data_IF_376835894383
#
_entry.id   IF_376835894383
#
_cell.length_a   1.000
_cell.length_b   1.000
_cell.length_c   1.000
_cell.angle_alpha   90.00
_cell.angle_beta   90.00
_cell.angle_gamma   90.00
#
_symmetry.space_group_name_H-M   'P 1'
#
loop_
_entity.id
_entity.type
_entity.pdbx_description
1 polymer ?
#
# COMPACT_ATOMS: atom_id res chain seq x y z
N UNK A 1 43.61 -34.01 32.98
CA UNK A 1 43.79 -35.16 32.38
C UNK A 1 43.19 -35.58 30.76
N UNK A 2 44.42 -35.70 30.04
CA UNK A 2 44.71 -36.39 29.13
C UNK A 2 43.32 -36.12 27.51
N UNK A 3 43.45 -35.39 26.58
CA UNK A 3 42.58 -35.29 25.72
C UNK A 3 42.97 -36.55 24.51
N UNK A 4 42.01 -36.91 24.22
CA UNK A 4 41.74 -37.96 22.68
C UNK A 4 41.32 -37.17 21.19
N UNK A 5 42.18 -36.74 20.93
CA UNK A 5 42.51 -35.97 19.32
C UNK A 5 42.22 -37.59 18.40
N UNK A 6 40.91 -37.40 17.34
CA UNK A 6 40.74 -38.02 16.56
C UNK A 6 41.42 -38.08 15.19
N UNK A 7 42.01 -38.66 14.86
CA UNK A 7 42.50 -38.61 13.42
C UNK A 7 41.45 -38.88 12.12
N UNK A 8 41.34 -37.71 10.98
CA UNK A 8 40.65 -38.22 10.11
C UNK A 8 41.55 -39.00 9.21
N UNK A 9 40.99 -40.22 8.68
CA UNK A 9 41.33 -40.94 7.74
C UNK A 9 41.05 -40.19 5.92
N UNK A 10 42.31 -39.91 5.78
CA UNK A 10 42.55 -39.75 4.34
C UNK A 10 41.84 -40.77 3.23
N UNK A 11 40.75 -40.95 2.62
CA UNK A 11 40.76 -41.51 1.40
C UNK A 11 40.78 -40.94 0.38
N UNK A 12 42.17 -41.47 -0.16
CA UNK A 12 42.32 -40.95 -1.40
C UNK A 12 41.80 -42.08 -2.99
N UNK A 13 40.97 -41.27 -3.75
CA UNK A 13 39.94 -42.23 -4.62
C UNK A 13 41.00 -41.27 -5.86
N UNK A 14 41.31 -43.06 -6.27
CA UNK A 14 42.07 -43.26 -7.54
C UNK A 14 41.57 -42.10 -8.79
N UNK A 15 42.31 -41.51 -9.73
CA UNK A 15 41.32 -40.73 -10.66
C UNK A 15 41.71 -41.87 -11.99
N UNK A 16 40.44 -41.78 -12.97
CA UNK A 16 40.39 -42.30 -13.79
C UNK A 16 41.36 -41.32 -15.01
N UNK A 17 42.53 -42.28 -16.08
CA UNK A 17 43.03 -40.94 -16.92
C UNK A 17 42.18 -40.73 -18.10
N UNK A 18 41.27 -41.02 -18.08
CA UNK A 18 40.41 -40.92 -19.98
C UNK A 18 39.66 -39.92 -19.71
N UNK A 19 39.09 -38.77 -18.82
CA UNK A 19 37.93 -37.95 -18.76
C UNK A 19 38.67 -36.31 -19.87
N UNK A 20 38.73 -36.32 -20.46
CA UNK A 20 38.05 -34.99 -21.37
C UNK A 20 37.68 -34.04 -21.16
N UNK A 21 37.56 -32.99 -20.20
CA UNK A 21 36.56 -31.88 -20.12
C UNK A 21 36.19 -31.29 -21.87
N UNK A 22 35.10 -31.73 -22.05
CA UNK A 22 34.92 -30.59 -23.12
C UNK A 22 34.38 -29.35 -22.93
N UNK A 23 35.22 -28.55 -23.04
CA UNK A 23 35.16 -26.99 -23.19
C UNK A 23 34.05 -26.47 -23.60
N UNK A 24 33.21 -26.50 -23.93
CA UNK A 24 31.95 -25.59 -24.15
C UNK A 24 32.41 -24.35 -23.94
N UNK A 25 33.10 -23.53 -24.84
CA UNK A 25 33.31 -22.36 -24.91
C UNK A 25 32.36 -21.83 -25.32
N UNK A 26 31.24 -21.36 -24.78
CA UNK A 26 30.34 -20.04 -24.66
C UNK A 26 31.17 -18.71 -24.62
N UNK A 27 31.21 -18.34 -26.00
CA UNK A 27 31.85 -17.00 -26.56
C UNK A 27 30.36 -16.24 -25.65
N UNK A 28 30.56 -15.17 -24.98
CA UNK A 28 29.38 -14.38 -24.94
C UNK A 28 28.51 -13.85 -25.84
N UNK A 29 27.62 -14.44 -26.39
CA UNK A 29 26.43 -13.96 -27.46
C UNK A 29 26.74 -12.51 -27.06
N UNK A 30 27.12 -11.27 -28.26
CA UNK A 30 27.28 -10.02 -27.46
C UNK A 30 25.47 -9.62 -28.37
N UNK A 31 24.76 -9.07 -27.41
CA UNK A 31 23.51 -8.94 -27.28
C UNK A 31 23.43 -8.95 -28.79
N UNK A 32 22.46 -9.11 -29.44
CA UNK A 32 22.00 -8.97 -30.99
C UNK A 32 21.93 -6.92 -31.13
N UNK A 33 22.45 -6.61 -31.96
CA UNK A 33 22.95 -5.45 -32.38
C UNK A 33 21.35 -4.93 -32.96
N UNK A 34 20.85 -4.07 -32.55
CA UNK A 34 19.39 -3.27 -32.56
C UNK A 34 19.65 -2.55 -34.15
N UNK A 35 19.50 -3.16 -35.31
CA UNK A 35 19.13 -2.10 -36.31
C UNK A 35 18.34 -1.05 -36.08
N UNK A 36 19.56 0.19 -36.49
CA UNK A 36 18.90 1.51 -36.28
C UNK A 36 18.20 1.93 -37.23
N UNK A 37 17.71 1.37 -38.12
CA UNK A 37 16.90 1.57 -39.33
C UNK A 37 15.76 0.82 -39.53
N UNK A 38 15.19 -0.24 -38.82
CA UNK A 38 14.08 -0.61 -38.66
C UNK A 38 13.56 0.20 -37.30
N UNK A 39 13.86 0.94 -36.02
CA UNK A 39 13.61 1.42 -35.31
C UNK A 39 13.23 3.09 -35.73
N UNK A 40 13.93 3.22 -36.63
CA UNK A 40 13.70 4.55 -36.89
C UNK A 40 12.63 4.88 -37.84
N UNK A 41 11.97 3.65 -38.55
CA UNK A 41 10.94 3.51 -39.60
C UNK A 41 9.25 3.24 -38.29
N UNK A 42 9.71 2.59 -37.52
CA UNK A 42 8.32 2.07 -37.01
C UNK A 42 7.60 3.16 -36.80
N UNK A 43 6.03 2.72 -37.19
CA UNK A 43 4.94 3.90 -36.97
C UNK A 43 4.84 3.99 -35.43
N UNK A 44 4.68 5.04 -35.38
CA UNK A 44 4.28 5.65 -33.50
C UNK A 44 3.45 4.78 -32.96
N UNK A 45 2.60 3.99 -33.61
CA UNK A 45 1.41 3.05 -32.50
C UNK A 45 2.06 1.64 -32.29
N UNK A 46 2.94 1.33 -33.14
CA UNK A 46 3.91 0.29 -32.77
C UNK A 46 4.68 0.47 -32.19
N UNK A 47 5.45 1.62 -31.57
CA UNK A 47 6.42 1.95 -30.85
C UNK A 47 5.88 1.94 -29.53
N UNK A 48 4.71 2.44 -29.60
CA UNK A 48 4.11 2.90 -28.58
C UNK A 48 3.24 1.70 -27.53
N UNK A 49 3.36 0.74 -28.50
CA UNK A 49 2.63 -0.80 -28.32
C UNK A 49 3.56 -1.39 -27.52
N UNK A 50 4.82 -1.34 -28.11
CA UNK A 50 6.34 -1.97 -28.07
C UNK A 50 6.74 -1.29 -26.42
N UNK A 51 7.15 -0.14 -26.33
CA UNK A 51 6.88 0.70 -25.27
C UNK A 51 5.60 0.25 -23.98
N UNK A 52 4.69 -0.07 -24.25
CA UNK A 52 3.61 -0.31 -23.37
C UNK A 52 4.29 -1.80 -22.83
N UNK A 53 4.77 -2.65 -22.89
CA UNK A 53 5.03 -4.01 -22.17
C UNK A 53 6.12 -3.78 -21.45
N UNK A 54 6.90 -2.75 -21.88
CA UNK A 54 8.47 -2.66 -20.72
C UNK A 54 7.86 -2.30 -19.47
N UNK A 55 8.51 -3.08 -18.74
CA UNK A 55 8.26 -2.91 -17.00
C UNK A 55 8.60 -1.54 -16.48
N UNK A 56 8.02 -1.46 -16.15
CA UNK A 56 7.74 0.31 -15.75
C UNK A 56 9.15 1.14 -15.23
N UNK A 57 9.87 0.41 -14.63
CA UNK A 57 11.58 0.67 -14.33
C UNK A 57 12.08 1.16 -15.77
N UNK A 58 12.02 -0.09 -16.71
CA UNK A 58 12.58 0.26 -17.79
C UNK A 58 12.49 1.43 -18.92
N UNK A 59 10.50 1.73 -18.82
CA UNK A 59 10.09 2.57 -19.51
C UNK A 59 10.69 4.32 -18.77
N UNK A 60 11.12 4.26 -17.20
CA UNK A 60 10.95 5.41 -16.98
C UNK A 60 12.57 5.66 -17.20
N UNK A 61 13.96 4.67 -17.15
CA UNK A 61 15.14 4.88 -17.79
C UNK A 61 14.68 5.58 -18.91
N UNK A 62 14.09 4.99 -20.18
CA UNK A 62 14.19 5.54 -21.64
C UNK A 62 13.38 6.81 -21.43
N UNK A 63 12.61 7.74 -20.56
CA UNK A 63 12.18 8.88 -20.57
C UNK A 63 13.27 10.07 -20.81
N UNK A 64 14.44 9.34 -19.90
CA UNK A 64 16.02 10.09 -19.63
C UNK A 64 16.54 10.30 -20.89
N UNK A 65 16.42 8.91 -21.74
CA UNK A 65 17.40 9.17 -23.41
C UNK A 65 16.68 10.42 -24.12
N UNK A 66 15.24 10.70 -24.53
CA UNK A 66 14.67 11.50 -25.55
C UNK A 66 13.58 12.73 -25.04
N UNK A 67 13.44 13.96 -25.68
CA UNK A 67 12.16 14.36 -25.65
C UNK A 67 10.89 13.57 -25.90
N UNK A 68 10.92 12.63 -27.09
CA UNK A 68 9.46 11.72 -27.58
C UNK A 68 9.50 10.69 -26.40
N UNK A 69 10.38 9.81 -26.19
CA UNK A 69 10.14 8.88 -24.57
C UNK A 69 9.50 10.23 -23.24
N UNK A 70 10.28 10.94 -23.09
CA UNK A 70 9.13 11.78 -22.25
C UNK A 70 8.31 12.25 -22.67
N UNK A 71 7.71 12.55 -23.51
CA UNK A 71 6.44 13.17 -23.60
C UNK A 71 5.59 12.39 -23.85
N UNK A 72 6.05 10.53 -24.54
CA UNK A 72 5.13 9.62 -24.01
C UNK A 72 3.76 9.63 -22.45
N UNK A 73 4.88 9.86 -21.70
CA UNK A 73 4.04 9.79 -20.28
C UNK A 73 2.70 11.06 -20.05
N UNK A 74 2.38 12.03 -20.80
CA UNK A 74 1.28 12.87 -21.24
C UNK A 74 0.51 12.28 -22.37
N UNK A 75 1.21 11.22 -22.85
CA UNK A 75 0.18 10.87 -24.10
C UNK A 75 -1.01 9.92 -23.56
N UNK A 76 -2.30 10.30 -23.48
CA UNK A 76 -3.35 9.26 -23.33
C UNK A 76 -3.98 8.01 -23.97
N UNK A 77 -3.44 7.64 -25.23
CA UNK A 77 -2.84 6.85 -25.78
C UNK A 77 -2.07 5.53 -25.45
N UNK A 78 -0.89 6.47 -24.75
CA UNK A 78 -0.08 5.43 -24.45
C UNK A 78 -0.41 4.85 -22.80
N UNK A 79 -0.73 5.82 -22.30
CA UNK A 79 -1.56 5.66 -20.74
C UNK A 79 -2.16 4.56 -20.70
N UNK A 80 -3.16 4.66 -21.73
CA UNK A 80 -4.30 3.63 -22.05
C UNK A 80 -3.84 2.12 -22.26
N UNK A 81 -2.97 2.32 -23.32
CA UNK A 81 -2.38 0.73 -24.04
C UNK A 81 -1.24 0.10 -22.49
N UNK A 82 -0.24 0.91 -21.64
CA UNK A 82 0.48 0.65 -20.53
C UNK A 82 -0.47 0.50 -19.29
N UNK A 83 -1.49 0.81 -19.09
CA UNK A 83 -2.27 0.84 -17.98
C UNK A 83 -2.84 -0.59 -18.16
N UNK A 84 -3.58 -1.02 -19.61
CA UNK A 84 -3.77 -2.48 -19.71
C UNK A 84 -2.71 -3.41 -19.70
N UNK A 85 -1.77 -3.40 -20.04
CA UNK A 85 -0.57 -4.33 -20.32
C UNK A 85 0.48 -4.95 -19.35
N UNK A 86 0.24 -3.81 -18.55
CA UNK A 86 1.47 -4.15 -17.45
C UNK A 86 0.85 -4.74 -16.21
N UNK A 87 2.19 -5.51 -16.00
CA UNK A 87 2.59 -6.18 -14.25
C UNK A 87 2.95 -5.30 -13.68
N UNK A 88 2.57 -4.15 -13.16
CA UNK A 88 2.82 -3.43 -12.72
C UNK A 88 3.36 -3.89 -11.48
N UNK A 89 4.41 -3.30 -11.21
CA UNK A 89 5.37 -3.77 -9.70
C UNK A 89 4.75 -2.61 -8.62
N UNK A 90 4.35 -3.29 -7.54
CA UNK A 90 3.72 -2.58 -6.69
C UNK A 90 4.63 -2.88 -5.11
N UNK A 91 3.88 -1.65 -4.50
CA UNK A 91 5.49 -1.45 -3.39
C UNK A 91 4.84 -1.84 -2.22
N UNK A 92 5.10 -1.94 -1.01
CA UNK A 92 5.02 -1.37 0.36
C UNK A 92 5.50 -0.43 0.74
N UNK A 93 5.04 0.53 1.09
CA UNK A 93 5.83 1.70 1.77
C UNK A 93 5.77 1.82 3.15
N UNK A 94 7.08 1.86 3.73
CA UNK A 94 7.26 2.44 4.82
C UNK A 94 7.52 4.03 5.12
N UNK A 95 6.47 4.34 6.02
CA UNK A 95 6.78 5.80 6.30
C UNK A 95 6.97 5.74 8.26
N UNK A 96 8.35 6.22 8.51
CA UNK A 96 8.94 6.28 9.87
C UNK A 96 9.34 7.65 10.53
N UNK A 97 8.84 8.02 11.61
CA UNK A 97 9.45 9.66 12.12
C UNK A 97 10.93 9.33 11.84
N UNK A 98 11.73 8.77 12.42
CA UNK A 98 13.01 8.97 11.97
C UNK A 98 13.26 8.82 10.95
N UNK A 99 12.54 8.87 9.64
CA UNK A 99 13.01 8.62 8.63
C UNK A 99 12.32 9.20 7.82
N UNK A 100 13.22 10.65 7.91
CA UNK A 100 12.86 11.95 6.95
C UNK A 100 12.44 12.19 6.12
N UNK A 101 13.61 11.37 5.17
CA UNK A 101 13.87 12.21 4.08
C UNK A 101 13.98 10.43 3.11
N UNK A 102 13.13 9.42 3.54
CA UNK A 102 14.02 8.03 2.44
C UNK A 102 12.41 7.35 3.09
N UNK A 103 11.36 6.61 2.45
CA UNK A 103 10.99 5.79 2.04
C UNK A 103 11.56 4.21 1.95
N UNK A 104 11.32 3.65 3.33
CA UNK A 104 11.97 2.40 2.77
C UNK A 104 10.76 1.67 1.58
N UNK A 105 10.63 0.95 0.58
CA UNK A 105 9.95 -0.18 -0.63
C UNK A 105 10.34 -1.45 -0.03
N UNK A 106 9.63 -1.70 -0.42
CA UNK A 106 9.06 -3.50 -0.71
C UNK A 106 8.85 -4.01 -1.62
N UNK A 107 9.21 -4.19 -2.53
CA UNK A 107 8.49 -4.50 -4.17
C UNK A 107 8.63 -5.80 -3.74
N UNK A 108 6.88 -5.89 -3.84
CA UNK A 108 6.25 -7.15 -3.82
C UNK A 108 6.38 -8.01 -4.86
N UNK A 109 6.56 -7.68 -6.07
CA UNK A 109 7.22 -8.61 -7.12
C UNK A 109 8.76 -9.54 -7.09
N UNK A 110 9.18 -8.46 -6.52
CA UNK A 110 10.62 -9.45 -6.51
C UNK A 110 10.74 -9.81 -5.13
N UNK A 111 10.05 -9.63 -4.14
CA UNK A 111 10.11 -10.23 -3.00
C UNK A 111 11.65 -8.92 -2.17
N UNK A 112 12.14 -7.48 -2.47
CA UNK A 112 13.24 -7.34 -1.78
C UNK A 112 13.02 -6.28 -1.56
N UNK A 113 13.82 -5.67 -0.55
CA UNK A 113 14.08 -4.22 0.03
C UNK A 113 14.41 -3.16 -1.12
N UNK A 114 13.90 -1.49 -1.14
CA UNK A 114 14.44 -0.96 -1.93
C UNK A 114 14.23 0.15 -0.88
N UNK A 115 15.68 1.22 -0.91
CA UNK A 115 15.39 2.37 -0.72
C UNK A 115 14.87 3.66 -1.53
N UNK A 116 14.24 4.40 -1.10
CA UNK A 116 13.80 5.45 -2.59
C UNK A 116 13.99 6.53 -1.73
N UNK A 117 14.70 7.94 -1.66
CA UNK A 117 14.63 8.84 -1.31
C UNK A 117 13.94 9.93 -2.56
N UNK A 118 12.74 10.40 -1.71
CA UNK A 118 11.74 11.47 -1.75
C UNK A 118 12.10 12.84 -1.10
N UNK A 119 12.94 13.07 -2.40
CA UNK A 119 13.09 14.67 -1.47
C UNK A 119 11.55 16.00 -2.34
N UNK A 120 10.70 16.03 -0.86
CA UNK A 120 10.20 16.83 -1.03
C UNK A 120 10.44 18.23 -1.21
N UNK A 121 11.66 18.52 -0.57
CA UNK A 121 12.25 20.08 -0.56
C UNK A 121 11.89 20.68 -2.04
N UNK A 122 12.34 19.77 -3.10
CA UNK A 122 12.19 19.74 -4.77
C UNK A 122 10.85 20.33 -4.95
N UNK A 123 9.86 19.53 -4.40
CA UNK A 123 8.59 19.90 -5.05
C UNK A 123 8.06 21.39 -3.63
N UNK A 124 8.21 21.26 -2.91
CA UNK A 124 7.79 22.58 -1.77
C UNK A 124 9.30 23.43 -1.27
N UNK A 125 9.60 24.33 -1.82
CA UNK A 125 11.12 24.40 -0.71
C UNK A 125 10.47 24.99 0.43
N UNK A 126 9.55 25.77 0.78
CA UNK A 126 9.31 26.41 2.28
C UNK A 126 8.51 25.06 3.38
N UNK A 127 8.08 24.03 2.52
CA UNK A 127 7.87 23.28 3.53
C UNK A 127 7.86 21.71 4.08
N UNK A 128 9.08 21.52 3.10
CA UNK A 128 9.87 19.98 3.63
C UNK A 128 10.16 19.53 4.77
N UNK A 129 10.27 20.25 5.95
CA UNK A 129 10.42 19.90 6.98
C UNK A 129 9.07 19.45 8.00
N UNK A 130 8.15 19.06 7.28
CA UNK A 130 6.85 18.93 7.88
C UNK A 130 5.66 18.16 7.59
N UNK A 131 6.34 17.50 6.19
CA UNK A 131 5.33 16.76 5.49
C UNK A 131 5.22 15.89 5.81
N UNK A 132 3.73 14.85 6.30
CA UNK A 132 3.51 13.76 7.11
C UNK A 132 2.56 13.07 5.58
N UNK A 133 3.00 11.63 5.13
CA UNK A 133 2.59 10.77 4.47
C UNK A 133 1.33 10.31 5.28
N UNK A 134 -0.11 10.92 4.55
CA UNK A 134 -1.32 10.29 5.51
C UNK A 134 -1.69 9.12 4.58
N UNK A 135 -2.31 8.90 3.39
CA UNK A 135 -2.45 8.32 2.57
C UNK A 135 -2.13 7.91 1.30
N UNK A 136 -2.24 7.03 0.51
CA UNK A 136 -2.03 6.61 -0.54
C UNK A 136 -3.17 5.99 -1.48
N UNK A 137 -3.30 6.46 -2.62
CA UNK A 137 -4.52 5.34 -3.55
C UNK A 137 -4.00 5.63 -5.17
N UNK A 138 -4.18 4.44 -5.55
CA UNK A 138 -3.80 4.20 -7.23
C UNK A 138 -2.55 5.37 -7.87
N UNK A 139 -1.52 5.14 -7.53
CA UNK A 139 -0.55 6.10 -8.05
C UNK A 139 -0.74 7.09 -7.12
N UNK A 140 -1.32 7.74 -6.72
CA UNK A 140 -1.54 8.74 -5.53
C UNK A 140 -0.63 9.01 -4.48
N UNK A 141 -0.37 9.48 -3.99
CA UNK A 141 0.42 10.25 -2.27
C UNK A 141 -0.18 11.11 -1.71
N UNK A 142 -0.62 11.44 -1.14
CA UNK A 142 -1.18 12.96 -0.13
C UNK A 142 -0.49 13.13 1.02
N UNK A 143 -0.11 14.05 1.49
CA UNK A 143 1.13 14.70 2.53
C UNK A 143 -0.09 15.75 3.48
N UNK A 144 0.12 16.05 4.18
CA UNK A 144 -0.43 16.71 5.35
C UNK A 144 0.81 17.84 5.20
N UNK A 145 0.39 19.24 5.20
CA UNK A 145 1.62 20.37 5.46
C UNK A 145 0.54 21.05 6.90
N UNK A 146 1.21 21.91 7.17
CA UNK A 146 1.13 23.05 8.08
C UNK A 146 -0.56 23.21 8.22
N UNK A 147 -1.50 23.28 6.56
CA UNK A 147 -2.26 24.12 6.40
C UNK A 147 -2.96 23.41 5.39
N UNK A 148 -2.58 22.85 4.13
CA UNK A 148 -2.72 22.65 3.15
C UNK A 148 -2.91 20.80 2.91
N UNK A 149 -3.05 19.83 2.32
CA UNK A 149 -2.80 18.87 1.56
C UNK A 149 -1.86 19.06 0.24
N UNK A 150 -0.98 18.33 -0.11
CA UNK A 150 0.35 18.15 -1.18
C UNK A 150 -0.47 16.30 -1.73
N UNK A 151 -1.19 16.36 -2.81
CA UNK A 151 -1.15 15.04 -3.68
C UNK A 151 -0.27 15.52 -5.00
N UNK A 152 0.03 14.19 -4.73
CA UNK A 152 1.46 13.80 -5.90
C UNK A 152 1.85 12.99 -6.77
N UNK A 153 1.82 12.46 -7.99
CA UNK A 153 1.87 12.15 -8.73
C UNK A 153 3.47 11.38 -8.88
N UNK A 154 3.90 10.07 -7.75
CA UNK A 154 5.23 9.81 -8.08
C UNK A 154 5.80 9.82 -9.78
N UNK A 155 5.12 9.22 -10.56
CA UNK A 155 5.63 9.15 -11.79
C UNK A 155 6.09 10.10 -12.87
N UNK A 156 4.67 11.03 -12.87
CA UNK A 156 4.29 11.88 -13.68
C UNK A 156 5.36 13.32 -12.85
N UNK A 157 5.71 13.07 -11.81
CA UNK A 157 6.11 14.56 -11.08
C UNK A 157 5.13 15.47 -10.94
N UNK A 158 3.57 15.23 -11.31
CA UNK A 158 2.86 16.12 -10.85
C UNK A 158 2.30 16.47 -9.49
N UNK A 159 1.98 17.62 -8.96
CA UNK A 159 1.47 17.49 -7.81
C UNK A 159 0.45 18.77 -7.57
N UNK A 160 -0.47 18.95 -6.85
CA UNK A 160 -1.50 19.90 -6.42
C UNK A 160 -1.53 20.48 -4.38
N UNK A 161 -1.45 21.44 -4.79
CA UNK A 161 -1.65 21.84 -3.30
C UNK A 161 -2.95 22.52 -2.94
N UNK A 162 -3.62 21.69 -1.76
CA UNK A 162 -5.18 21.85 -1.73
C UNK A 162 -5.37 22.54 -0.10
N UNK A 163 -5.53 23.67 -0.31
CA UNK A 163 -6.11 24.22 0.85
C UNK A 163 -6.99 23.44 1.70
N UNK A 164 -7.05 23.40 3.33
CA UNK A 164 -7.71 22.69 4.12
C UNK A 164 -9.19 24.17 4.11
N UNK A 165 -10.13 23.06 4.24
CA UNK A 165 -11.76 23.47 3.96
C UNK A 165 -11.86 24.34 4.91
N UNK A 166 -11.34 25.03 5.92
CA UNK A 166 -11.24 25.97 6.84
C UNK A 166 -10.13 25.94 7.91
N UNK A 167 -10.33 27.46 8.53
CA UNK A 167 -8.79 27.77 9.24
C UNK A 167 -9.17 28.40 10.30
N UNK A 168 -8.44 27.59 12.09
CA UNK A 168 -7.33 26.28 12.07
C UNK A 168 -8.58 25.40 11.81
N UNK A 169 -8.03 24.11 10.98
CA UNK A 169 -8.60 22.90 10.82
C UNK A 169 -7.60 21.53 11.20
N UNK A 170 -8.46 20.88 12.69
CA UNK A 170 -8.50 19.39 12.88
C UNK A 170 -9.31 18.63 11.89
N UNK A 171 -8.13 17.49 11.85
CA UNK A 171 -9.18 15.98 11.17
C UNK A 171 -8.94 14.95 12.51
N UNK A 172 -10.05 14.10 12.28
CA UNK A 172 -9.50 12.61 13.27
C UNK A 172 -9.46 11.80 11.86
N UNK A 173 -9.83 11.47 10.90
CA UNK A 173 -10.01 10.84 9.76
C UNK A 173 -9.57 11.02 8.70
N UNK A 174 -8.91 10.84 7.57
CA UNK A 174 -8.59 11.11 6.30
C UNK A 174 -8.21 9.91 5.13
N UNK A 175 -8.97 10.31 4.69
CA UNK A 175 -8.37 8.99 3.08
C UNK A 175 -8.60 9.80 1.72
N UNK A 176 -7.89 9.24 0.99
CA UNK A 176 -7.71 9.31 -0.09
C UNK A 176 -8.00 8.41 -1.21
N UNK A 177 -9.11 8.60 -2.00
CA UNK A 177 -10.15 7.93 -3.03
C UNK A 177 -9.83 7.96 -4.48
N UNK A 178 -8.65 7.08 -5.42
CA UNK A 178 -8.02 7.95 -6.54
C UNK A 178 -9.43 6.58 -7.29
N UNK A 179 -10.18 7.87 -8.33
CA UNK A 179 -10.57 6.88 -9.33
C UNK A 179 -10.14 6.97 -11.15
N UNK A 180 -10.40 6.19 -12.05
CA UNK A 180 -10.01 6.81 -13.28
C UNK A 180 -9.92 8.10 -14.18
N UNK A 181 -10.83 8.80 -13.61
CA UNK A 181 -11.53 9.94 -13.86
C UNK A 181 -11.04 11.61 -12.75
N UNK A 182 -10.04 11.02 -11.53
CA UNK A 182 -10.30 11.76 -10.79
C UNK A 182 -9.71 11.54 -9.42
N UNK A 183 -9.91 12.44 -8.44
CA UNK A 183 -9.67 11.13 -6.88
C UNK A 183 -10.92 12.68 -5.55
N UNK A 184 -11.06 12.16 -4.65
CA UNK A 184 -11.54 12.39 -3.60
C UNK A 184 -10.80 12.34 -2.24
N UNK A 185 -10.25 13.83 -1.50
CA UNK A 185 -10.12 13.58 -0.26
C UNK A 185 -11.56 13.46 0.57
N UNK A 186 -11.57 12.87 1.42
CA UNK A 186 -12.63 12.20 2.56
C UNK A 186 -11.98 12.95 4.17
N UNK A 187 -13.02 13.42 4.85
CA UNK A 187 -12.54 13.57 6.26
C UNK A 187 -13.72 14.43 7.09
N UNK A 188 -13.41 13.63 8.36
CA UNK A 188 -13.84 14.21 9.52
C UNK A 188 -13.23 15.11 10.40
N UNK A 189 -13.79 16.15 10.44
CA UNK A 189 -13.64 17.40 11.34
C UNK A 189 -13.21 17.05 13.15
N UNK A 190 -11.97 16.87 13.60
CA UNK A 190 -12.19 16.68 15.31
C UNK A 190 -12.63 18.09 16.10
N UNK A 191 -13.11 17.79 17.14
CA UNK A 191 -12.94 19.16 18.44
C UNK A 191 -14.49 20.09 18.22
N UNK A 192 -15.22 19.31 17.87
CA UNK A 192 -16.74 19.65 18.00
C UNK A 192 -17.78 18.70 18.41
N UNK A 193 -18.71 19.61 19.06
CA UNK A 193 -19.99 18.57 19.80
C UNK A 193 -20.68 17.77 18.64
N UNK A 194 -20.58 18.03 17.05
CA UNK A 194 -20.83 17.87 16.19
C UNK A 194 -19.56 17.75 14.83
N UNK A 195 -19.72 15.93 14.51
CA UNK A 195 -18.51 16.12 13.61
C UNK A 195 -19.00 16.64 12.04
N UNK A 196 -18.20 17.49 11.96
CA UNK A 196 -18.60 17.43 10.13
C UNK A 196 -17.43 16.82 9.25
N UNK A 197 -18.37 16.37 7.93
CA UNK A 197 -17.79 15.41 7.12
C UNK A 197 -17.47 16.39 6.00
N UNK A 198 -16.12 16.49 5.73
CA UNK A 198 -15.86 17.77 3.84
C UNK A 198 -15.19 16.05 3.31
N UNK A 199 -15.71 16.75 2.15
CA UNK A 199 -14.97 16.15 0.43
C UNK A 199 -14.84 16.55 -0.37
N UNK A 200 -13.59 16.80 -0.61
CA UNK A 200 -12.96 17.64 -1.94
C UNK A 200 -13.06 16.28 -2.78
N UNK A 201 -13.40 16.97 -4.14
CA UNK A 201 -13.44 16.74 -5.72
C UNK A 201 -12.59 17.19 -6.50
N UNK A 202 -11.52 16.57 -6.73
CA UNK A 202 -10.45 16.86 -7.64
C UNK A 202 -11.32 17.54 -9.13
N UNK A 203 -12.07 16.80 -9.69
CA UNK A 203 -12.58 17.36 -10.86
C UNK A 203 -13.42 18.95 -10.82
N UNK A 204 -13.95 19.13 -9.81
CA UNK A 204 -15.08 20.63 -9.62
C UNK A 204 -13.16 21.14 -8.65
N UNK A 205 -12.69 20.70 -8.34
CA UNK A 205 -11.93 21.72 -7.29
C UNK A 205 -12.57 22.22 -5.85
N UNK A 206 -13.07 22.00 -5.42
CA UNK A 206 -13.95 22.33 -4.65
C UNK A 206 -14.33 21.21 -3.26
N UNK A 207 -14.32 22.00 -2.00
CA UNK A 207 -15.12 20.96 -0.60
C UNK A 207 -16.12 21.17 -0.32
N UNK A 208 -17.00 20.00 -0.43
CA UNK A 208 -18.22 19.62 0.18
C UNK A 208 -18.12 19.54 1.88
N UNK A 209 -19.40 20.29 2.60
CA UNK A 209 -19.52 19.92 3.79
C UNK A 209 -20.57 18.82 3.99
N UNK A 210 -20.66 18.43 4.62
CA UNK A 210 -21.83 17.27 5.23
C UNK A 210 -22.26 17.41 6.46
N UNK A 211 -23.69 17.40 6.73
CA UNK A 211 -23.74 17.61 7.63
C UNK A 211 -23.37 16.01 9.13
N UNK A 212 -22.62 16.20 10.28
CA UNK A 212 -22.24 15.65 11.00
C UNK A 212 -22.63 14.14 11.33
N UNK A 213 -21.58 13.29 11.65
CA UNK A 213 -22.50 11.78 12.15
C UNK A 213 -22.15 11.79 13.49
N UNK A 214 -23.28 11.20 13.69
CA UNK A 214 -23.61 11.03 14.93
C UNK A 214 -22.52 10.11 15.62
N UNK A 215 -22.59 8.88 15.24
CA UNK A 215 -21.88 7.58 15.99
C UNK A 215 -20.03 8.25 15.91
N UNK A 216 -19.87 7.80 16.80
CA UNK A 216 -18.21 7.90 17.45
C UNK A 216 -17.50 7.03 16.50
N UNK A 217 -16.87 7.39 15.29
CA UNK A 217 -15.66 6.37 14.93
C UNK A 217 -14.80 5.61 15.79
N UNK A 218 -13.93 4.86 15.27
CA UNK A 218 -13.18 4.17 15.85
C UNK A 218 -11.90 4.96 16.09
N UNK A 219 -11.89 5.39 17.49
CA UNK A 219 -10.27 6.25 17.71
C UNK A 219 -8.68 6.03 16.99
N UNK A 220 -8.82 4.45 16.57
CA UNK A 220 -8.07 4.36 15.58
C UNK A 220 -7.33 5.02 14.44
N UNK A 221 -6.71 5.90 14.54
CA UNK A 221 -6.36 7.15 13.69
C UNK A 221 -5.80 6.68 12.69
N UNK A 222 -4.92 5.39 12.86
CA UNK A 222 -3.89 4.77 11.94
C UNK A 222 -4.91 3.57 10.85
N UNK A 223 -6.33 3.38 11.07
CA UNK A 223 -7.23 2.40 10.19
C UNK A 223 -7.77 4.07 8.91
N UNK A 224 -7.51 3.66 8.24
CA UNK A 224 -8.29 4.68 6.95
C UNK A 224 -9.83 4.10 6.48
N UNK A 225 -10.61 5.12 6.18
CA UNK A 225 -11.64 4.14 5.58
C UNK A 225 -11.50 3.11 4.30
N UNK A 226 -12.27 2.43 4.40
CA UNK A 226 -12.06 1.27 3.42
C UNK A 226 -13.29 1.48 2.05
N UNK A 227 -12.48 2.05 0.65
CA UNK A 227 -13.77 1.89 0.07
C UNK A 227 -13.87 0.79 -0.40
N UNK A 228 -15.00 0.62 -1.06
CA UNK A 228 -16.03 -0.14 -1.38
C UNK A 228 -17.17 -0.08 -2.08
N UNK A 229 -17.80 -0.44 -3.45
CA UNK A 229 -18.73 -0.12 -4.29
C UNK A 229 -19.22 1.65 -3.97
N UNK A 230 -18.70 2.49 -3.89
CA UNK A 230 -19.10 3.58 -4.47
C UNK A 230 -18.73 4.41 -3.02
N UNK A 231 -18.72 3.65 -1.70
CA UNK A 231 -18.90 4.15 -0.40
C UNK A 231 -18.13 3.75 0.75
N UNK A 232 -17.56 4.61 1.64
CA UNK A 232 -16.41 4.58 2.58
C UNK A 232 -16.95 3.97 3.82
N UNK A 233 -16.48 2.92 4.59
CA UNK A 233 -16.77 2.05 5.04
C UNK A 233 -15.64 1.97 6.42
N UNK A 234 -16.13 2.20 7.81
CA UNK A 234 -16.07 2.15 8.74
C UNK A 234 -16.09 1.53 10.29
N UNK A 235 -15.76 1.15 11.05
CA UNK A 235 -15.97 0.62 12.06
C UNK A 235 -16.10 1.27 13.52
N UNK A 236 -17.11 1.05 13.86
CA UNK A 236 -17.41 1.82 14.94
C UNK A 236 -16.66 1.36 16.44
N UNK A 237 -16.17 1.67 17.62
CA UNK A 237 -15.52 1.65 18.59
C UNK A 237 -17.30 0.32 19.56
N UNK A 238 -16.55 -0.28 20.25
CA UNK A 238 -17.57 -1.23 20.89
C UNK A 238 -18.82 -0.57 21.45
N UNK A 239 -19.82 -1.47 21.46
CA UNK A 239 -20.39 -2.05 20.67
C UNK A 239 -20.04 -2.03 19.32
N UNK A 240 -19.28 -3.18 18.42
CA UNK A 240 -18.84 -2.32 17.02
C UNK A 240 -20.08 -2.65 16.05
N UNK A 241 -20.01 -2.01 15.04
CA UNK A 241 -20.82 -2.29 13.98
C UNK A 241 -20.07 -1.57 12.72
N UNK A 242 -20.66 -1.82 11.75
CA UNK A 242 -20.38 -1.10 10.47
C UNK A 242 -21.33 0.27 10.18
N UNK A 243 -20.35 0.95 9.85
CA UNK A 243 -21.21 2.49 9.11
C UNK A 243 -20.80 2.57 7.48
N UNK A 244 -20.97 3.34 6.85
CA UNK A 244 -20.26 3.70 5.79
C UNK A 244 -21.06 4.87 5.63
N UNK A 245 -19.82 6.00 4.11
CA UNK A 245 -20.97 7.19 3.85
C UNK A 245 -20.71 6.98 2.29
N UNK A 246 -21.74 6.96 2.05
CA UNK A 246 -22.16 6.80 0.04
C UNK A 246 -21.26 8.40 -0.65
N UNK A 247 -20.66 8.24 -1.16
CA UNK A 247 -19.86 9.34 -2.02
C UNK A 247 -20.64 10.31 -2.63
N UNK A 248 -21.40 9.59 -3.68
CA UNK A 248 -22.46 10.38 -4.62
C UNK A 248 -22.97 11.38 -3.84
N UNK A 249 -24.17 10.45 -2.74
CA UNK A 249 -25.11 11.38 -2.31
C UNK A 249 -24.57 12.30 -0.81
N UNK A 250 -23.73 11.82 -0.39
CA UNK A 250 -23.17 12.86 0.80
C UNK A 250 -23.67 11.77 2.09
N UNK A 251 -24.57 11.00 2.26
CA UNK A 251 -24.89 10.66 3.05
C UNK A 251 -24.51 9.16 4.13
N UNK A 252 -25.01 9.54 5.78
CA UNK A 252 -23.89 8.19 5.96
C UNK A 252 -25.16 6.90 6.48
N UNK A 253 -25.02 6.00 5.93
CA UNK A 253 -26.04 5.11 6.28
C UNK A 253 -24.90 4.28 7.25
N UNK A 254 -25.94 2.77 7.85
CA UNK A 254 -25.80 2.16 8.60
C UNK A 254 -26.50 0.69 8.24
N UNK A 255 -25.27 -0.09 7.03
CA UNK A 255 -25.84 -1.50 6.61
C UNK A 255 -26.24 -2.39 7.25
N UNK A 256 -26.99 -3.01 7.25
CA UNK A 256 -27.77 -4.07 8.19
C UNK A 256 -26.98 -5.48 7.87
N UNK A 257 -25.78 -5.47 8.74
CA UNK A 257 -24.87 -6.27 8.71
C UNK A 257 -24.68 -6.54 10.01
N UNK A 258 -24.46 -7.86 10.39
CA UNK A 258 -24.61 -8.49 12.03
C UNK A 258 -23.05 -9.20 12.13
N UNK A 259 -21.71 -8.58 12.54
CA UNK A 259 -20.96 -8.85 13.05
C UNK A 259 -20.67 -9.86 13.85
N UNK A 260 -19.55 -10.47 13.29
CA UNK A 260 -19.51 -11.91 14.52
C UNK A 260 -19.30 -11.81 15.62
N UNK A 261 -19.49 -12.62 16.98
CA UNK A 261 -19.86 -12.14 18.24
C UNK A 261 -18.03 -12.65 18.75
N UNK A 262 -18.15 -12.12 20.02
CA UNK A 262 -16.84 -12.22 20.81
C UNK A 262 -15.70 -11.59 19.80
N UNK A 263 -15.57 -10.40 19.31
CA UNK A 263 -15.27 -9.90 18.96
C UNK A 263 -13.95 -8.93 20.20
N UNK A 264 -12.80 -8.19 19.99
CA UNK A 264 -12.20 -7.98 20.94
C UNK A 264 -11.34 -6.67 20.38
N UNK A 265 -11.67 -7.22 18.60
CA UNK A 265 -11.28 -5.52 17.83
C UNK A 265 -11.58 -5.89 16.25
N UNK A 266 -11.91 -5.27 15.69
CA UNK A 266 -12.30 -4.95 14.17
C UNK A 266 -11.75 -4.20 12.94
N UNK A 267 -11.09 -4.62 12.15
CA UNK A 267 -10.82 -4.07 11.01
C UNK A 267 -11.08 -4.59 9.08
N UNK A 268 -11.60 -3.48 8.84
CA UNK A 268 -11.84 -3.75 7.41
C UNK A 268 -11.10 -3.50 6.30
N UNK A 269 -11.39 -4.47 5.23
CA UNK A 269 -10.16 -4.02 4.29
C UNK A 269 -11.02 -4.64 2.88
N UNK A 270 -10.68 -3.74 1.95
CA UNK A 270 -11.21 -3.96 0.58
C UNK A 270 -10.39 -3.90 -0.77
N UNK A 271 -10.24 -4.66 -1.65
CA UNK A 271 -9.58 -4.70 -2.59
C UNK A 271 -9.81 -3.19 -3.85
N UNK A 272 -10.78 -2.42 -3.01
CA UNK A 272 -10.43 -0.76 -3.87
C UNK A 272 -10.98 -1.18 -4.78
N UNK A 273 -11.96 -1.60 -5.24
CA UNK A 273 -13.20 -1.87 -6.33
C UNK A 273 -14.85 -2.18 -6.10
N UNK A 274 -15.41 -2.69 -6.95
CA UNK A 274 -16.66 -3.64 -6.76
C UNK A 274 -16.42 -5.03 -6.47
N UNK A 275 -15.02 -5.13 -5.80
CA UNK A 275 -14.40 -6.74 -5.35
C UNK A 275 -15.20 -7.15 -4.29
N UNK A 276 -14.05 -7.54 -3.01
CA UNK A 276 -14.54 -8.26 -1.73
C UNK A 276 -14.39 -7.07 -0.59
N UNK A 277 -15.05 -7.04 -0.01
CA UNK A 277 -15.06 -6.68 1.80
C UNK A 277 -14.87 -7.32 2.53
N UNK A 278 -13.20 -7.79 3.26
CA UNK A 278 -13.33 -8.36 4.06
C UNK A 278 -13.02 -7.55 5.85
N UNK A 279 -13.25 -8.60 6.55
CA UNK A 279 -13.21 -8.23 8.06
C UNK A 279 -12.09 -8.86 8.42
N UNK A 280 -11.64 -8.05 9.40
CA UNK A 280 -10.24 -8.73 10.39
C UNK A 280 -10.84 -8.91 11.82
N UNK A 281 -11.16 -9.69 12.41
CA UNK A 281 -11.49 -9.57 13.74
C UNK A 281 -10.41 -10.66 14.47
N UNK A 282 -10.17 -10.26 15.97
CA UNK A 282 -9.90 -10.85 17.17
C UNK A 282 -11.12 -11.58 18.16
N UNK A 283 -10.82 -12.41 18.11
CA UNK A 283 -11.91 -13.21 18.68
C UNK A 283 -11.49 -13.66 20.37
N UNK A 284 -12.13 -13.56 21.22
CA UNK A 284 -11.64 -13.78 22.71
C UNK A 284 -12.16 -13.25 23.87
N UNK A 285 -12.34 -12.95 24.97
CA UNK A 285 -12.63 -12.46 25.95
C UNK A 285 -12.07 -11.64 26.62
N UNK A 286 -12.74 -10.81 27.88
CA UNK A 286 -12.15 -9.64 28.40
C UNK A 286 -11.28 -8.66 28.01
N UNK A 287 -11.23 -8.41 26.93
CA UNK A 287 -10.20 -7.56 26.13
C UNK A 287 -9.35 -8.18 25.72
N UNK A 288 -8.86 -9.91 25.40
CA UNK A 288 -8.08 -10.23 25.16
C UNK A 288 -8.21 -11.64 23.93
N UNK A 289 -7.73 -10.93 22.42
CA UNK A 289 -7.87 -11.39 21.78
C UNK A 289 -7.19 -12.81 22.02
N UNK A 290 -7.95 -13.92 21.87
CA UNK A 290 -6.68 -15.41 21.93
C UNK A 290 -6.57 -16.32 20.34
N UNK A 291 -7.40 -15.84 19.17
CA UNK A 291 -7.50 -15.80 18.31
C UNK A 291 -7.40 -14.78 17.13
N UNK A 292 -6.88 -14.72 16.15
CA UNK A 292 -7.40 -13.58 14.73
C UNK A 292 -8.20 -14.61 13.14
N UNK A 293 -9.04 -13.76 13.29
CA UNK A 293 -10.18 -14.52 12.16
C UNK A 293 -10.17 -13.38 11.05
N UNK A 294 -10.63 -14.09 10.21
CA UNK A 294 -10.68 -13.45 8.27
C UNK A 294 -12.04 -13.53 7.97
N UNK A 295 -13.06 -12.42 7.99
CA UNK A 295 -14.30 -13.00 6.96
C UNK A 295 -14.51 -12.27 5.32
N UNK A 296 -15.37 -12.69 4.97
CA UNK A 296 -15.35 -12.36 3.51
C UNK A 296 -17.24 -11.74 3.71
N UNK A 297 -17.55 -10.50 3.39
CA UNK A 297 -18.99 -10.21 3.22
C UNK A 297 -19.22 -10.73 2.12
N UNK A 298 -20.38 -11.71 2.36
CA UNK A 298 -21.13 -12.58 1.57
C UNK A 298 -22.17 -11.57 0.58
N UNK A 299 -23.08 -11.96 -0.30
CA UNK A 299 -23.68 -11.26 -1.31
C UNK A 299 -25.38 -10.97 -0.15
N UNK A 300 -25.59 -11.91 0.87
CA UNK A 300 -26.67 -11.56 1.86
C UNK A 300 -26.20 -10.62 3.06
N UNK A 301 -25.41 -9.90 3.06
CA UNK A 301 -24.56 -8.74 3.79
C UNK A 301 -24.63 -9.41 4.94
N UNK A 302 -24.04 -11.13 4.70
CA UNK A 302 -23.45 -11.66 6.02
C UNK A 302 -22.15 -11.79 5.78
N UNK A 303 -21.31 -12.05 7.27
CA UNK A 303 -19.95 -12.13 7.25
C UNK A 303 -19.47 -14.21 7.00
N UNK A 304 -18.74 -14.47 6.18
CA UNK A 304 -18.26 -15.90 5.73
C UNK A 304 -17.05 -16.17 6.68
N UNK A 305 -16.55 -16.59 7.22
CA UNK A 305 -15.25 -17.34 7.56
C UNK A 305 -14.20 -17.68 6.65
N UNK A 306 -12.94 -17.44 6.24
CA UNK A 306 -12.35 -17.64 5.19
C UNK A 306 -11.16 -17.85 5.79
N UNK A 307 -10.97 -17.30 6.63
CA UNK A 307 -9.54 -18.45 7.19
C UNK A 307 -9.55 -17.63 8.93
N UNK A 308 -8.40 -18.79 9.88
CA UNK A 308 -8.00 -17.96 10.57
C UNK A 308 -6.34 -17.73 10.99
N UNK A 309 -5.90 -17.08 11.49
CA UNK A 309 -4.40 -16.66 11.40
C UNK A 309 -3.74 -17.99 12.27
N UNK A 310 -2.69 -18.44 12.11
CA UNK A 310 -2.10 -19.53 12.74
C UNK A 310 -1.85 -19.40 14.05
N UNK A 311 -1.82 -20.40 15.40
CA UNK A 311 -1.79 -20.05 16.59
C UNK A 311 -0.41 -18.96 16.97
N UNK A 312 0.90 -19.70 16.54
CA UNK A 312 1.93 -19.25 16.94
C UNK A 312 2.65 -17.70 16.05
N UNK A 313 1.65 -17.91 15.11
CA UNK A 313 1.67 -16.16 14.46
C UNK A 313 0.84 -15.43 15.07
N UNK A 314 -0.22 -15.79 15.33
CA UNK A 314 -1.15 -15.21 16.60
C UNK A 314 -1.02 -14.53 17.92
N UNK A 315 -0.31 -15.65 18.46
CA UNK A 315 0.66 -15.07 19.78
C UNK A 315 1.94 -14.34 19.60
N UNK A 316 2.48 -14.27 18.46
CA UNK A 316 3.47 -13.18 18.12
C UNK A 316 2.77 -11.69 17.93
N UNK A 317 1.61 -11.48 16.82
CA UNK A 317 1.24 -10.25 17.19
C UNK A 317 0.96 -9.75 18.02
N UNK A 318 -0.16 -10.68 19.07
CA UNK A 318 -0.71 -9.93 20.16
C UNK A 318 0.19 -9.95 21.30
N UNK A 319 1.41 -9.92 21.19
CA UNK A 319 2.25 -10.00 21.90
C UNK A 319 3.04 -8.76 21.71
N UNK A 320 3.35 -8.12 20.11
CA UNK A 320 3.86 -7.60 19.82
C UNK A 320 3.13 -5.69 20.07
N UNK A 321 1.82 -6.10 19.79
CA UNK A 321 0.85 -5.42 20.33
C UNK A 321 0.28 -4.74 21.66
N UNK A 322 0.38 -5.89 22.11
CA UNK A 322 0.46 -5.77 24.02
C UNK A 322 -0.08 -5.50 24.32
N UNK A 323 -1.59 -6.33 23.34
CA UNK A 323 -3.19 -6.20 23.29
C UNK A 323 -3.84 -4.95 23.19
N UNK A 324 -2.74 -3.89 23.41
CA UNK A 324 -3.73 -2.80 22.16
C UNK A 324 -4.22 -2.88 21.13
N UNK A 325 -4.88 -2.97 20.31
CA UNK A 325 -5.34 -3.23 19.36
C UNK A 325 -5.67 -1.84 18.42
N UNK A 326 -5.88 -0.98 19.13
CA UNK A 326 -5.67 0.43 18.66
C UNK A 326 -4.39 0.86 17.80
N UNK A 327 -3.52 -0.08 17.95
CA UNK A 327 -1.92 0.67 17.09
C UNK A 327 -2.39 -1.01 15.86
N UNK A 328 -3.61 -1.45 15.95
CA UNK A 328 -3.30 -2.57 14.18
C UNK A 328 -4.43 -1.81 13.29
N UNK A 329 -4.02 -1.71 12.42
CA UNK A 329 -4.82 -1.21 11.60
C UNK A 329 -4.11 -2.09 9.91
N UNK A 330 -5.28 -2.37 9.22
CA UNK A 330 -4.93 -3.38 7.81
C UNK A 330 -5.23 -2.47 6.76
N UNK A 331 -4.96 -3.17 5.47
CA UNK A 331 -5.18 -2.76 4.42
C UNK A 331 -4.80 -3.69 3.04
N UNK A 332 -5.16 -3.06 2.06
CA UNK A 332 -5.28 -4.33 0.77
C UNK A 332 -3.90 -3.75 -0.25
N UNK A 333 -2.97 -5.01 -0.51
CA UNK A 333 -1.99 -4.46 -1.57
C UNK A 333 -1.69 -5.85 -2.57
N UNK A 334 -2.34 -5.80 -3.54
CA UNK A 334 -2.64 -6.27 -4.64
C UNK A 334 -2.97 -8.30 -4.45
N UNK A 335 -3.96 -8.20 -3.93
CA UNK A 335 -4.16 -9.77 -3.27
C UNK A 335 -3.68 -10.41 -2.24
N UNK A 336 -3.02 -9.32 -1.63
CA UNK A 336 -2.40 -9.03 -0.31
C UNK A 336 -3.46 -8.50 1.35
N UNK A 337 -3.90 -9.06 1.94
CA UNK A 337 -4.35 -8.19 3.31
C UNK A 337 -3.32 -8.23 4.17
N UNK A 338 -3.00 -7.09 4.54
CA UNK A 338 -1.90 -6.41 5.00
C UNK A 338 -2.54 -6.39 6.26
N UNK A 339 -1.74 -6.70 7.91
CA UNK A 339 -1.92 -6.26 9.06
C UNK A 339 -0.66 -6.08 9.33
N UNK A 340 -0.80 -4.80 10.19
CA UNK A 340 0.68 -3.61 10.71
C UNK A 340 -0.08 -3.44 12.17
N UNK A 341 1.25 -2.82 12.86
CA UNK A 341 1.04 -2.68 14.07
C UNK A 341 1.85 -1.03 13.75
N UNK A 342 1.26 0.11 14.34
CA UNK A 342 1.83 0.79 14.89
C UNK A 342 2.77 0.95 15.30
N UNK A 343 3.40 0.13 16.31
CA UNK A 343 3.96 0.23 17.37
C UNK A 343 5.55 -0.91 16.89
N UNK A 344 4.68 -1.57 15.91
CA UNK A 344 5.91 -2.52 15.39
C UNK A 344 6.34 -2.90 13.75
N UNK A 345 7.42 -3.03 13.72
CA UNK A 345 8.34 -2.64 12.28
C UNK A 345 7.80 -3.76 11.18
N UNK A 346 7.16 -4.87 11.43
CA UNK A 346 6.74 -6.07 11.04
C UNK A 346 5.32 -5.89 10.60
N UNK A 347 5.33 -6.74 9.29
CA UNK A 347 4.21 -6.75 8.35
C UNK A 347 3.54 -8.46 8.59
N UNK A 348 2.57 -8.54 8.54
CA UNK A 348 2.15 -10.17 8.96
C UNK A 348 0.73 -9.95 7.46
N UNK A 349 0.60 -10.51 6.88
CA UNK A 349 -0.12 -10.58 5.70
C UNK A 349 -0.63 -11.82 4.91
N UNK A 350 -1.82 -11.63 4.51
CA UNK A 350 -2.90 -13.16 4.20
C UNK A 350 -2.77 -13.14 2.51
N UNK A 351 -2.10 -13.80 1.78
CA UNK A 351 -2.11 -14.53 0.55
C UNK A 351 -3.57 -15.13 0.27
N UNK A 352 -4.45 -13.90 -0.22
CA UNK A 352 -6.05 -14.48 -0.45
C UNK A 352 -5.79 -15.41 -1.64
N UNK A 353 -5.24 -15.61 -2.95
CA UNK A 353 -5.20 -16.74 -3.68
C UNK A 353 -4.59 -17.93 -3.45
N UNK A 354 -4.15 -17.79 -2.13
CA UNK A 354 -3.21 -19.61 -1.79
C UNK A 354 -3.88 -19.56 -0.16
N UNK A 355 -4.44 -18.68 0.21
CA UNK A 355 -5.11 -18.73 1.56
C UNK A 355 -3.99 -19.18 2.69
N UNK A 356 -3.09 -17.94 2.49
CA UNK A 356 -1.95 -18.30 3.65
C UNK A 356 -1.26 -17.08 4.16
N UNK A 357 -0.49 -17.15 5.21
CA UNK A 357 -0.47 -16.40 6.53
C UNK A 357 0.88 -16.18 6.14
N UNK A 358 1.27 -15.38 6.47
CA UNK A 358 3.13 -15.15 5.75
C UNK A 358 3.77 -13.89 6.78
N UNK A 359 4.91 -13.74 6.54
CA UNK A 359 5.49 -12.39 7.60
C UNK A 359 6.36 -12.05 6.49
N UNK A 360 6.30 -10.52 6.12
CA UNK A 360 7.30 -10.02 5.59
C UNK A 360 8.63 -9.71 5.89
N UNK A 361 9.73 -10.09 5.38
CA UNK A 361 11.00 -9.78 5.79
C UNK A 361 11.19 -8.62 6.33
N UNK A 362 11.85 -8.94 7.45
CA UNK A 362 12.31 -7.52 8.33
C UNK A 362 13.17 -6.57 7.17
N UNK A 363 12.48 -4.78 7.66
CA UNK A 363 13.18 -3.88 6.78
C UNK A 363 14.85 -4.06 7.25
N UNK A 364 15.49 -4.09 6.20
CA UNK A 364 17.52 -3.87 6.35
C UNK A 364 17.45 -2.72 6.50
N UNK A 365 16.95 -0.97 6.52
CA UNK A 365 17.28 -0.12 6.59
C UNK A 365 16.57 0.40 7.93
N UNK A 366 15.87 -0.14 8.43
CA UNK A 366 15.57 0.14 10.22
C UNK A 366 16.93 0.09 10.87
N UNK A 367 16.81 1.30 11.94
CA UNK A 367 17.76 1.34 12.89
C UNK A 367 17.59 0.63 14.12
N UNK A 368 18.62 0.03 14.00
CA UNK A 368 18.25 -1.24 15.94
C UNK A 368 17.65 -0.45 16.87
N UNK A 369 17.42 1.13 16.79
CA UNK A 369 16.73 1.14 17.93
C UNK A 369 15.16 2.16 17.51
N UNK A 370 14.09 1.78 17.64
CA UNK A 370 13.59 2.50 16.64
C UNK A 370 12.54 2.65 18.18
N UNK A 371 11.97 4.16 17.94
CA UNK A 371 10.64 4.61 18.44
C UNK A 371 9.25 4.01 17.82
N UNK A 372 7.91 3.80 18.37
CA UNK A 372 7.02 4.07 17.76
C UNK A 372 6.71 4.84 16.35
N UNK A 373 6.02 4.55 15.50
CA UNK A 373 5.59 5.36 14.30
C UNK A 373 5.50 4.73 13.10
N UNK A 374 5.51 3.53 12.90
CA UNK A 374 5.37 2.39 11.68
C UNK A 374 3.99 2.88 11.09
N UNK A 375 4.07 3.49 10.08
CA UNK A 375 3.09 3.39 8.81
C UNK A 375 3.46 3.09 7.43
N UNK A 376 2.18 1.94 7.16
CA UNK A 376 2.32 0.88 6.04
C UNK A 376 1.57 1.50 5.02
N UNK A 377 2.10 1.69 3.64
CA UNK A 377 1.12 1.75 2.93
C UNK A 377 1.11 1.20 1.51
N UNK A 378 -0.16 0.85 0.58
CA UNK A 378 -0.44 -0.05 -0.41
C UNK A 378 0.61 0.87 -1.46
N UNK A 379 1.24 1.49 -2.30
CA UNK A 379 1.69 1.78 -3.20
C UNK A 379 1.68 1.17 -4.32
N UNK A 380 1.01 1.48 -5.64
CA UNK A 380 0.52 1.12 -7.02
C UNK A 380 0.82 2.33 -7.87
N UNK A 381 2.18 2.16 -8.77
CA UNK A 381 2.27 2.94 -9.13
C UNK A 381 1.32 3.36 -10.80
N UNK A 382 0.80 4.26 -11.00
CA UNK A 382 -0.07 4.50 -12.07
C UNK A 382 0.20 5.81 -12.54
N UNK A 383 0.16 5.83 -14.10
CA UNK A 383 0.36 6.76 -15.36
C UNK A 383 -0.76 7.71 -15.39
N UNK A 384 -2.06 7.06 -15.29
CA UNK A 384 -3.01 7.74 -15.88
C UNK A 384 -3.66 8.67 -14.37
N UNK A 385 -3.38 8.74 -13.10
CA UNK A 385 -3.29 8.91 -12.01
C UNK A 385 -3.35 10.34 -12.04
N UNK A 386 -4.34 11.02 -12.32
CA UNK A 386 -4.17 12.53 -12.53
C UNK A 386 -4.12 13.40 -11.33
N UNK A 387 -3.30 14.42 -11.31
CA UNK A 387 -3.40 15.58 -9.67
C UNK A 387 -4.16 16.50 -9.86
#
# INVERSE_FOLDING_TARGET
>A
MKGQRIRANSLRSQANPNYQPITISKSPMSPPEMDAGLWSKLPQELLERILSFLPLKNFMNLRSTCKHFKSLLFSPSFISKHSSSSSFSSFLLLSHPQCYNHFAFYDSALGAWRNFALSLSALLPCAAGQASLLSTSNGLLCFSLSNSFLVFNLLTKSSRVIGFPAYPFAFELFSLVSTPVGYSLFMVSSGSRTKNTFVYDSKVQFWRKFNGFKPILSENYHQQAVYYKGSLYFVTPEPFSVACFVLESGKWERPNTELPRELMFVRLVSDGGDGKLYLIGGVGRNGISRRMKLWELGEGMNWVEVESLPEMMCRKLMSVCFHNYEHLYCFWHRGFICVCCYTWPEVLYFKVSRRTWHWLPKCPSLPDKWSCGFRWFSFVPELYASV
#
